data_IF_142019402600
#
_entry.id   IF_142019402600
#
_cell.length_a   1.000
_cell.length_b   1.000
_cell.length_c   1.000
_cell.angle_alpha   90.00
_cell.angle_beta   90.00
_cell.angle_gamma   90.00
#
_symmetry.space_group_name_H-M   'P 1'
#
loop_
_entity.id
_entity.type
_entity.pdbx_description
1 polymer ?
#
# COMPACT_ATOMS: atom_id res chain seq x y z
N UNK A 1 3.82 14.36 11.47
CA UNK A 1 5.08 13.85 12.16
C UNK A 1 5.44 12.37 11.00
N UNK A 2 6.93 12.13 10.99
CA UNK A 2 7.09 11.31 10.08
C UNK A 2 6.79 9.81 10.85
N UNK A 3 6.43 8.94 10.32
CA UNK A 3 6.33 7.40 11.20
C UNK A 3 7.09 6.45 10.19
N UNK A 4 7.63 6.67 8.99
CA UNK A 4 9.13 6.01 8.43
C UNK A 4 9.54 6.98 8.11
N UNK A 5 10.96 6.65 8.11
CA UNK A 5 11.94 7.50 7.54
C UNK A 5 12.93 6.56 7.33
N UNK A 6 13.47 7.16 5.62
CA UNK A 6 14.63 6.28 5.17
C UNK A 6 15.80 7.18 4.54
N UNK A 7 17.26 7.21 4.90
CA UNK A 7 18.03 7.64 4.62
C UNK A 7 18.99 6.66 3.92
N UNK A 8 19.71 7.02 2.78
CA UNK A 8 20.46 6.53 1.61
C UNK A 8 20.43 5.08 1.99
N UNK A 9 19.27 4.65 1.42
CA UNK A 9 18.88 3.07 1.28
C UNK A 9 19.30 2.74 -0.61
N UNK A 10 19.86 1.84 -0.57
CA UNK A 10 20.44 0.90 -1.97
C UNK A 10 20.07 -0.59 -1.64
N UNK A 11 19.71 -1.07 -2.87
CA UNK A 11 19.05 -2.17 -3.07
C UNK A 11 19.48 -2.90 -4.32
N UNK A 12 20.24 -4.29 -4.15
CA UNK A 12 20.57 -4.96 -5.58
C UNK A 12 19.76 -6.46 -5.84
N UNK A 13 19.29 -6.93 -6.89
CA UNK A 13 18.73 -8.18 -7.00
C UNK A 13 20.01 -8.46 -7.85
N UNK A 14 21.56 -9.39 -6.93
CA UNK A 14 22.43 -9.85 -7.76
C UNK A 14 23.71 -8.74 -8.03
N UNK A 15 23.76 -8.26 -9.14
CA UNK A 15 24.65 -7.31 -10.05
C UNK A 15 23.62 -6.39 -10.16
N UNK A 16 22.04 -5.94 -10.18
CA UNK A 16 21.49 -5.20 -10.52
C UNK A 16 21.02 -4.06 -9.47
N UNK A 17 21.61 -3.14 -9.38
CA UNK A 17 21.12 -1.95 -8.96
C UNK A 17 19.98 -1.86 -8.97
N UNK A 18 18.87 -1.24 -8.21
CA UNK A 18 17.64 -1.44 -7.66
C UNK A 18 16.90 -0.32 -6.97
N UNK A 19 17.03 0.14 -5.84
CA UNK A 19 17.29 1.21 -5.21
C UNK A 19 18.71 1.42 -5.18
N UNK A 20 18.75 3.31 -5.21
CA UNK A 20 20.37 3.89 -5.39
C UNK A 20 20.00 5.34 -4.68
N UNK A 21 20.83 5.18 -3.61
CA UNK A 21 20.87 6.55 -2.42
C UNK A 21 19.49 7.19 -2.31
N UNK A 22 17.73 5.98 -1.86
CA UNK A 22 17.30 6.62 -1.91
C UNK A 22 16.78 7.26 -0.73
N UNK A 23 16.39 8.14 -0.62
CA UNK A 23 16.07 9.22 1.01
C UNK A 23 14.59 9.26 1.14
N UNK A 24 13.90 9.01 2.15
CA UNK A 24 12.34 9.75 1.59
C UNK A 24 11.70 9.52 3.24
N UNK A 25 10.44 10.03 3.43
CA UNK A 25 9.59 10.05 4.84
C UNK A 25 8.10 9.47 4.60
N UNK A 26 7.66 9.12 5.11
CA UNK A 26 6.48 8.76 5.64
C UNK A 26 5.66 9.37 6.22
N UNK A 27 4.36 10.48 6.00
CA UNK A 27 3.63 11.16 7.24
C UNK A 27 2.64 10.82 7.96
N UNK A 28 2.52 10.44 8.77
CA UNK A 28 1.61 9.86 9.64
C UNK A 28 -0.05 10.10 9.45
N UNK A 29 -0.63 9.72 9.59
CA UNK A 29 -2.45 9.31 9.30
C UNK A 29 -2.87 10.22 8.13
N UNK A 30 -2.21 9.96 6.89
CA UNK A 30 -2.18 10.52 5.50
C UNK A 30 -2.15 9.04 4.61
N UNK A 31 -3.12 8.91 3.31
CA UNK A 31 -3.08 8.17 2.29
C UNK A 31 -2.01 8.94 1.19
N UNK A 32 -0.68 8.01 1.39
CA UNK A 32 0.73 8.40 0.31
C UNK A 32 0.73 7.53 -0.54
N UNK A 33 0.38 7.92 -2.04
CA UNK A 33 0.74 7.21 -2.85
C UNK A 33 2.09 7.29 -3.62
N UNK A 34 2.70 6.41 -3.61
CA UNK A 34 4.10 5.82 -4.61
C UNK A 34 3.71 5.83 -6.37
N UNK A 35 4.25 6.91 -7.07
CA UNK A 35 4.52 6.58 -8.38
C UNK A 35 5.44 6.24 -9.18
N UNK A 36 5.44 6.24 -10.16
CA UNK A 36 6.61 5.90 -11.08
C UNK A 36 6.75 4.92 -12.75
N UNK A 37 7.30 4.76 -13.07
CA UNK A 37 7.39 3.82 -13.67
C UNK A 37 7.69 2.59 -13.67
N UNK A 38 7.25 1.27 -14.35
CA UNK A 38 7.38 0.01 -14.27
C UNK A 38 8.61 -0.22 -14.19
N UNK A 39 9.16 -1.30 -13.15
CA UNK A 39 10.34 -1.28 -12.73
C UNK A 39 11.47 -0.41 -12.29
N UNK A 40 10.69 0.88 -11.39
CA UNK A 40 11.75 1.60 -10.98
C UNK A 40 11.90 1.10 -9.77
N UNK A 41 11.47 0.73 -8.86
CA UNK A 41 11.77 -0.11 -7.66
C UNK A 41 10.55 -0.32 -6.56
N UNK A 42 9.24 0.85 -6.51
CA UNK A 42 8.09 0.76 -5.93
C UNK A 42 8.31 -0.44 -5.14
N UNK A 43 7.74 -1.80 -5.49
CA UNK A 43 7.60 -2.83 -4.86
C UNK A 43 8.74 -3.22 -4.36
N UNK A 44 10.01 -2.70 -4.48
CA UNK A 44 11.31 -3.83 -4.11
C UNK A 44 11.13 -2.37 -2.74
N UNK A 45 11.06 -1.50 -2.43
CA UNK A 45 10.73 -0.11 -1.49
C UNK A 45 9.85 -0.74 -0.78
N UNK A 46 8.83 -1.26 -1.16
CA UNK A 46 8.07 -2.22 -0.18
C UNK A 46 7.81 -2.93 0.18
N UNK A 47 9.15 -4.16 -0.17
CA UNK A 47 9.52 -5.24 0.50
C UNK A 47 10.77 -4.80 1.55
N UNK A 48 11.15 -3.52 1.52
CA UNK A 48 12.27 -3.26 2.19
C UNK A 48 12.04 -2.55 3.45
N UNK A 49 10.65 -1.85 3.06
CA UNK A 49 9.92 -1.37 4.49
C UNK A 49 9.47 -2.40 5.26
N UNK A 50 8.61 -3.76 4.59
CA UNK A 50 8.36 -4.83 5.50
C UNK A 50 9.61 -5.83 6.06
N UNK A 51 10.72 -5.54 5.65
CA UNK A 51 11.92 -5.82 6.21
C UNK A 51 11.95 -7.25 5.75
N UNK A 52 10.93 -7.48 4.09
CA UNK A 52 11.19 -8.89 3.32
C UNK A 52 12.58 -9.45 3.01
N UNK A 53 12.88 -8.40 1.82
CA UNK A 53 14.32 -7.93 2.01
C UNK A 53 14.84 -6.86 2.82
N UNK A 54 16.34 -7.05 2.57
CA UNK A 54 16.98 -5.74 3.51
C UNK A 54 18.78 -5.03 2.44
N UNK A 55 18.19 -4.22 2.35
CA UNK A 55 19.05 -2.96 1.12
C UNK A 55 19.92 -2.41 2.45
N UNK A 56 21.54 -2.04 2.22
CA UNK A 56 22.18 -1.24 3.05
C UNK A 56 21.70 0.24 2.94
N UNK A 57 21.28 1.12 4.11
CA UNK A 57 21.05 2.04 4.30
C UNK A 57 21.93 2.95 5.71
N UNK A 58 22.02 4.26 5.57
CA UNK A 58 22.15 4.75 6.69
C UNK A 58 21.38 4.90 8.21
N UNK A 59 19.97 5.37 7.91
CA UNK A 59 19.13 5.25 8.79
C UNK A 59 17.74 4.46 8.09
N UNK A 60 17.19 4.06 8.91
CA UNK A 60 15.62 3.58 9.14
C UNK A 60 15.17 3.33 9.91
N UNK A 61 14.11 3.90 10.38
CA UNK A 61 13.13 4.01 11.45
C UNK A 61 11.63 3.71 10.62
N UNK A 62 10.98 3.26 11.86
CA UNK A 62 9.62 2.64 11.41
C UNK A 62 9.37 3.33 13.29
N UNK A 63 8.04 4.19 13.02
CA UNK A 63 7.58 4.60 14.54
C UNK A 63 9.04 5.36 15.10
N UNK A 64 9.72 6.05 15.02
CA UNK A 64 10.99 6.22 15.85
C UNK A 64 12.11 4.73 16.01
N UNK A 65 11.57 3.37 15.42
CA UNK A 65 12.34 2.37 15.90
C UNK A 65 13.30 2.29 15.12
N UNK A 66 14.54 1.65 15.35
CA UNK A 66 15.52 1.57 14.19
C UNK A 66 14.84 0.22 13.56
N UNK A 67 15.03 -0.31 12.26
CA UNK A 67 14.44 -1.13 11.78
C UNK A 67 15.33 -2.55 11.72
N UNK A 68 16.75 -2.22 12.07
CA UNK A 68 18.03 -3.03 12.39
C UNK A 68 17.32 -4.31 13.86
N UNK A 69 16.93 -3.28 14.62
CA UNK A 69 16.40 -3.91 15.89
C UNK A 69 15.47 -4.76 15.89
N UNK A 70 14.41 -4.14 15.24
CA UNK A 70 12.97 -5.20 14.88
C UNK A 70 13.36 -6.66 14.39
N UNK A 71 12.03 -7.53 14.95
CA UNK A 71 11.91 -8.74 14.39
C UNK A 71 11.02 -8.58 13.27
N UNK A 72 10.81 -9.59 12.58
CA UNK A 72 9.69 -9.88 12.01
C UNK A 72 8.41 -9.68 12.25
N UNK A 73 8.07 -9.97 13.74
CA UNK A 73 6.78 -9.83 14.16
C UNK A 73 6.71 -8.68 14.79
N UNK A 74 7.58 -8.10 15.21
CA UNK A 74 7.45 -6.75 15.85
C UNK A 74 6.98 -5.92 14.69
N UNK A 75 8.13 -5.90 13.68
CA UNK A 75 7.19 -5.42 12.14
C UNK A 75 6.03 -5.35 11.50
N UNK A 76 5.48 -7.00 11.69
CA UNK A 76 4.14 -7.27 11.62
C UNK A 76 3.11 -6.61 12.51
N UNK A 77 3.42 -6.08 13.63
CA UNK A 77 2.70 -5.57 14.39
C UNK A 77 2.51 -3.87 13.91
N UNK A 78 3.54 -3.58 13.54
CA UNK A 78 3.93 -2.16 13.21
C UNK A 78 2.84 -1.74 11.46
N UNK A 79 3.06 -2.41 10.82
CA UNK A 79 2.89 -2.94 9.34
C UNK A 79 1.79 -3.90 8.99
N UNK A 80 0.97 -3.79 8.15
CA UNK A 80 -0.03 -4.60 8.10
C UNK A 80 0.48 -4.35 5.84
N UNK A 81 0.50 -5.35 5.45
CA UNK A 81 1.31 -5.40 4.22
C UNK A 81 0.49 -6.36 2.94
N UNK A 82 -0.42 -5.60 2.14
CA UNK A 82 -1.09 -6.72 1.34
C UNK A 82 -0.14 -6.44 -0.34
N UNK A 83 0.27 -7.77 -0.64
CA UNK A 83 1.06 -7.88 -1.51
C UNK A 83 0.28 -7.63 -3.30
N UNK A 84 1.39 -7.24 -4.39
CA UNK A 84 1.16 -7.24 -5.56
C UNK A 84 0.08 -8.79 -6.44
N UNK A 85 0.56 -9.42 -5.71
CA UNK A 85 0.38 -11.31 -5.79
C UNK A 85 -0.03 -11.92 -4.92
N UNK A 86 -1.03 -12.64 -4.75
CA UNK A 86 -1.24 -13.40 -3.69
C UNK A 86 -1.06 -14.94 -3.66
N UNK A 87 -0.33 -15.93 -2.97
CA UNK A 87 -0.71 -16.62 -3.16
C UNK A 87 -1.90 -17.40 -2.05
N UNK A 88 -2.86 -17.48 -2.52
CA UNK A 88 -3.84 -17.74 -2.09
C UNK A 88 -4.05 -19.27 -1.33
N UNK A 89 -4.40 -19.93 -0.60
CA UNK A 89 -4.65 -20.47 0.41
C UNK A 89 -5.70 -21.43 0.10
N UNK A 90 -5.19 -22.96 -0.56
CA UNK A 90 -6.27 -24.10 -1.13
C UNK A 90 -7.41 -23.80 -0.30
N UNK A 91 -8.97 -24.08 -0.26
CA UNK A 91 -9.69 -24.59 0.56
C UNK A 91 -10.19 -24.28 2.20
N UNK A 92 -9.65 -22.94 2.14
CA UNK A 92 -9.76 -22.04 3.17
C UNK A 92 -11.34 -20.83 3.16
N UNK A 93 -11.51 -20.69 4.24
CA UNK A 93 -13.00 -20.00 4.30
C UNK A 93 -12.66 -18.60 4.52
N UNK A 94 -13.19 -17.32 3.90
CA UNK A 94 -13.15 -16.34 4.32
C UNK A 94 -13.16 -15.72 5.67
N UNK A 95 -13.50 -15.96 6.68
CA UNK A 95 -13.57 -16.10 7.97
C UNK A 95 -12.51 -16.43 8.19
N UNK A 96 -11.80 -17.72 8.09
CA UNK A 96 -10.49 -18.03 8.54
C UNK A 96 -9.41 -17.23 7.45
N UNK A 97 -9.29 -17.12 6.45
CA UNK A 97 -8.44 -16.09 6.07
C UNK A 97 -8.07 -14.73 6.55
N UNK A 98 -9.42 -14.12 6.66
CA UNK A 98 -9.47 -12.91 7.62
C UNK A 98 -8.49 -13.05 9.20
N UNK A 99 -8.79 -14.18 9.87
CA UNK A 99 -8.70 -14.42 11.13
C UNK A 99 -6.89 -15.17 10.81
N UNK A 100 -6.50 -15.26 9.96
CA UNK A 100 -4.92 -15.32 9.79
C UNK A 100 -4.43 -13.82 9.94
N UNK A 101 -4.65 -12.81 9.85
CA UNK A 101 -4.30 -11.17 9.96
C UNK A 101 -3.84 -11.08 11.15
N UNK A 102 -4.68 -12.02 12.08
CA UNK A 102 -4.43 -11.99 13.75
C UNK A 102 -3.02 -12.79 14.30
N UNK A 103 -2.36 -13.71 13.53
CA UNK A 103 -1.53 -14.15 13.52
C UNK A 103 -0.04 -13.57 14.23
N UNK A 104 0.19 -13.27 14.29
CA UNK A 104 0.94 -11.71 14.69
C UNK A 104 1.06 -11.51 15.82
N UNK A 105 0.23 -11.40 16.30
CA UNK A 105 -0.60 -10.62 17.82
C UNK A 105 -0.34 -11.40 18.68
N UNK A 106 -0.13 -13.26 17.73
CA UNK A 106 -0.29 -14.50 19.29
C UNK A 106 0.99 -14.26 19.70
N UNK A 107 1.21 -14.71 21.14
CA UNK A 107 2.26 -14.88 21.96
C UNK A 107 2.96 -15.64 21.58
N UNK A 108 2.45 -17.01 21.23
CA UNK A 108 2.63 -18.14 20.73
C UNK A 108 2.66 -18.68 19.32
N UNK A 109 3.06 -19.33 18.31
CA UNK A 109 2.91 -19.70 17.38
C UNK A 109 1.46 -20.92 17.80
N UNK A 110 1.37 -21.64 18.75
CA UNK A 110 0.43 -22.53 19.39
C UNK A 110 -0.48 -22.23 19.96
N UNK A 111 -0.50 -20.43 20.36
CA UNK A 111 -1.61 -20.05 20.79
C UNK A 111 -3.17 -20.22 20.08
N UNK A 112 -4.22 -20.34 21.01
CA UNK A 112 -5.39 -20.29 20.06
C UNK A 112 -6.02 -19.10 20.46
N UNK A 113 -6.91 -18.62 19.08
CA UNK A 113 -7.30 -17.16 18.81
C UNK A 113 -8.22 -16.51 19.74
N UNK A 114 -8.14 -15.91 20.26
CA UNK A 114 -9.13 -15.08 21.84
C UNK A 114 -10.12 -14.23 21.15
N UNK A 115 -10.90 -14.55 21.90
CA UNK A 115 -12.28 -13.90 21.99
C UNK A 115 -12.24 -12.56 21.16
N UNK A 116 -11.40 -11.50 21.67
CA UNK A 116 -10.98 -10.13 21.01
C UNK A 116 -10.67 -10.82 19.73
N UNK A 117 -10.15 -11.79 19.15
CA UNK A 117 -9.59 -12.01 17.72
C UNK A 117 -10.48 -12.47 16.98
N UNK A 118 -11.43 -12.96 17.36
CA UNK A 118 -12.92 -13.25 16.50
C UNK A 118 -13.71 -12.16 16.26
N UNK A 119 -13.80 -11.17 17.29
CA UNK A 119 -14.45 -9.74 17.51
C UNK A 119 -13.96 -8.68 16.35
N UNK A 120 -12.33 -8.49 16.18
CA UNK A 120 -11.61 -8.14 15.23
C UNK A 120 -12.05 -7.95 14.16
N UNK A 121 -12.21 -9.67 13.46
CA UNK A 121 -12.36 -10.24 12.23
C UNK A 121 -13.60 -9.45 12.13
N UNK A 122 -14.85 -9.85 12.70
CA UNK A 122 -16.04 -9.83 12.42
C UNK A 122 -16.59 -8.19 12.70
N UNK A 123 -15.78 -7.08 13.19
CA UNK A 123 -15.62 -5.64 12.82
C UNK A 123 -15.05 -5.19 11.65
N UNK A 124 -14.09 -6.47 11.26
CA UNK A 124 -14.04 -5.73 9.70
C UNK A 124 -14.52 -6.12 8.67
N UNK A 125 -15.27 -7.12 8.85
CA UNK A 125 -16.34 -7.80 7.98
C UNK A 125 -17.21 -7.40 7.75
N UNK A 126 -17.95 -6.61 8.61
CA UNK A 126 -18.81 -5.28 9.01
C UNK A 126 -18.49 -4.27 8.17
N UNK A 127 -17.54 -3.83 9.08
CA UNK A 127 -17.03 -2.61 7.98
C UNK A 127 -16.61 -2.42 6.56
N UNK A 128 -16.55 -3.40 5.66
CA UNK A 128 -16.30 -3.56 4.39
C UNK A 128 -17.49 -3.94 3.97
N UNK A 129 -18.20 -4.45 4.37
CA UNK A 129 -19.68 -4.83 4.11
C UNK A 129 -19.93 -6.52 3.19
N UNK A 130 -18.90 -7.51 4.00
CA UNK A 130 -18.59 -8.60 3.25
C UNK A 130 -18.63 -9.71 3.59
N UNK A 131 -20.43 -9.48 4.61
CA UNK A 131 -20.97 -10.71 5.40
C UNK A 131 -21.08 -11.99 4.50
N UNK A 132 -22.06 -11.77 3.62
CA UNK A 132 -22.08 -12.68 2.10
C UNK A 132 -20.98 -13.03 2.06
N UNK A 133 -20.24 -13.02 1.93
CA UNK A 133 -18.69 -13.95 2.25
C UNK A 133 -18.06 -15.02 2.70
N UNK A 134 -18.58 -14.89 4.28
CA UNK A 134 -17.84 -15.60 5.55
C UNK A 134 -17.68 -16.76 5.24
N UNK A 135 -18.44 -17.47 4.66
CA UNK A 135 -18.57 -18.96 4.73
C UNK A 135 -18.20 -19.31 3.42
N UNK A 136 -17.85 -18.71 2.25
CA UNK A 136 -17.50 -18.64 1.14
C UNK A 136 -15.68 -19.51 1.24
N UNK A 137 -15.36 -20.18 -0.04
CA UNK A 137 -13.98 -20.58 -0.20
C UNK A 137 -13.62 -19.40 -1.22
N UNK A 138 -11.90 -18.83 -0.29
CA UNK A 138 -11.65 -17.87 -1.22
C UNK A 138 -10.86 -17.80 -2.45
N UNK A 139 -11.18 -18.82 -2.56
CA UNK A 139 -11.16 -19.23 -4.38
C UNK A 139 -11.55 -19.14 -5.66
N UNK A 140 -12.96 -18.76 -4.64
CA UNK A 140 -14.54 -18.64 -5.29
C UNK A 140 -15.28 -17.19 -5.67
N UNK A 141 -14.07 -15.98 -5.04
CA UNK A 141 -14.44 -14.74 -5.57
C UNK A 141 -13.78 -14.21 -6.48
N UNK A 142 -14.54 -12.96 -6.39
CA UNK A 142 -14.62 -12.46 -7.72
C UNK A 142 -13.11 -11.52 -7.40
N UNK A 143 -12.49 -10.93 -8.28
CA UNK A 143 -11.27 -9.69 -7.63
C UNK A 143 -11.82 -8.62 -6.93
N UNK A 144 -12.99 -8.03 -6.85
CA UNK A 144 -13.17 -7.02 -6.19
C UNK A 144 -13.32 -7.53 -4.92
N UNK A 145 -14.12 -8.66 -4.88
CA UNK A 145 -14.20 -9.15 -3.85
C UNK A 145 -13.29 -9.47 -2.60
N UNK A 146 -12.23 -10.51 -3.28
CA UNK A 146 -10.83 -10.71 -2.97
C UNK A 146 -10.39 -9.48 -2.04
N UNK A 147 -10.17 -8.25 -3.06
CA UNK A 147 -9.19 -7.04 -2.69
C UNK A 147 -10.46 -6.88 -1.16
N UNK A 148 -11.36 -7.04 -0.95
CA UNK A 148 -12.10 -6.40 0.22
C UNK A 148 -11.57 -7.52 1.42
N UNK A 149 -11.84 -9.09 1.17
CA UNK A 149 -10.86 -9.47 1.69
C UNK A 149 -9.56 -9.76 2.17
N UNK A 150 -8.86 -9.47 1.49
CA UNK A 150 -7.48 -9.09 1.55
C UNK A 150 -7.55 -7.97 2.83
N UNK A 151 -8.07 -6.71 2.39
CA UNK A 151 -8.09 -5.52 3.22
C UNK A 151 -8.85 -5.90 4.51
N UNK A 152 -9.81 -6.63 5.02
CA UNK A 152 -10.21 -7.05 6.38
C UNK A 152 -9.10 -8.04 6.99
N UNK A 153 -8.32 -8.80 6.54
CA UNK A 153 -7.02 -9.21 6.87
C UNK A 153 -6.22 -8.33 7.50
N UNK A 154 -5.89 -7.34 6.29
CA UNK A 154 -4.25 -6.40 6.76
C UNK A 154 -5.42 -5.88 8.11
N UNK A 155 -6.38 -5.30 8.25
CA UNK A 155 -7.19 -4.56 8.99
C UNK A 155 -7.23 -5.42 10.48
N UNK A 156 -7.67 -6.51 10.40
CA UNK A 156 -7.61 -7.37 11.43
C UNK A 156 -6.28 -7.58 12.04
N UNK A 157 -5.01 -7.21 11.26
CA UNK A 157 -3.85 -7.14 12.05
C UNK A 157 -3.37 -6.08 13.22
N UNK A 158 -4.58 -4.98 12.96
CA UNK A 158 -4.47 -3.92 14.26
C UNK A 158 -3.00 -2.96 14.12
N UNK A 159 -2.89 -3.13 12.87
CA UNK A 159 -1.30 -2.17 12.59
C UNK A 159 -1.79 -0.77 12.16
N UNK A 160 -0.78 0.31 12.97
CA UNK A 160 -0.91 1.74 12.40
C UNK A 160 -0.42 2.04 11.15
N UNK A 161 0.18 1.17 9.96
CA UNK A 161 0.37 1.63 8.55
C UNK A 161 0.24 0.27 8.27
N UNK A 162 -0.97 0.73 7.04
CA UNK A 162 -1.07 -0.21 5.60
C UNK A 162 -0.22 -0.43 4.61
N UNK A 163 0.15 -0.74 4.24
CA UNK A 163 1.38 -0.67 2.52
C UNK A 163 0.36 -1.89 1.95
N UNK A 164 0.09 -1.30 0.64
CA UNK A 164 -0.60 -2.08 -0.27
C UNK A 164 -0.07 -1.54 -1.57
N UNK A 165 0.47 -2.34 -2.32
CA UNK A 165 1.59 -3.24 -3.30
C UNK A 165 0.47 -2.98 -4.82
N UNK A 166 0.24 -2.24 -5.49
CA UNK A 166 -0.90 -2.27 -6.71
C UNK A 166 -2.18 -2.80 -6.35
N UNK A 167 -3.06 -2.77 -5.40
CA UNK A 167 -4.09 -3.63 -4.72
C UNK A 167 -5.46 -2.75 -6.22
N UNK A 168 -5.43 -2.33 -6.89
CA UNK A 168 -6.44 -1.78 -7.73
C UNK A 168 -6.22 -2.38 -9.27
N UNK A 169 -4.78 -3.24 -9.16
CA UNK A 169 -4.22 -3.33 -10.79
C UNK A 169 -5.09 -4.39 -11.59
N UNK A 170 -5.67 -4.84 -10.85
CA UNK A 170 -6.99 -6.21 -11.03
C UNK A 170 -8.24 -5.99 -10.92
N UNK A 171 -8.62 -4.50 -10.89
CA UNK A 171 -9.96 -4.43 -10.83
C UNK A 171 -10.41 -3.33 -11.91
N UNK A 172 -11.68 -3.24 -12.03
CA UNK A 172 -12.37 -2.56 -13.20
C UNK A 172 -12.49 -1.15 -12.69
N UNK A 173 -12.75 -0.13 -13.30
CA UNK A 173 -13.02 1.21 -12.57
C UNK A 173 -13.44 1.59 -11.48
N UNK A 174 -15.01 1.02 -11.64
CA UNK A 174 -15.83 1.28 -10.88
C UNK A 174 -15.43 0.58 -9.19
N UNK A 175 -15.03 -0.37 -9.43
CA UNK A 175 -14.59 -0.96 -7.89
C UNK A 175 -13.31 -0.89 -8.00
N UNK A 176 -12.10 -0.08 -8.24
CA UNK A 176 -10.62 0.45 -8.21
C UNK A 176 -11.47 1.85 -7.28
N UNK A 177 -12.40 3.01 -7.51
CA UNK A 177 -12.51 4.06 -7.48
C UNK A 177 -13.54 3.44 -6.15
N UNK A 178 -14.37 2.39 -5.74
CA UNK A 178 -14.82 2.03 -4.32
C UNK A 178 -13.75 1.94 -3.56
N UNK A 179 -12.69 0.84 -3.41
CA UNK A 179 -11.74 0.29 -3.21
C UNK A 179 -10.87 1.53 -2.40
N UNK A 180 -10.59 2.61 -3.64
CA UNK A 180 -9.88 4.10 -3.03
C UNK A 180 -10.53 4.68 -2.10
N UNK A 181 -12.06 4.64 -1.99
CA UNK A 181 -12.84 5.47 -1.10
C UNK A 181 -12.94 4.21 0.20
N UNK A 182 -13.10 3.34 0.06
CA UNK A 182 -12.55 2.79 1.27
C UNK A 182 -11.22 2.79 2.39
N UNK A 183 -9.95 3.05 1.03
CA UNK A 183 -8.77 3.26 1.96
C UNK A 183 -9.31 4.57 2.36
N UNK A 184 -9.43 5.53 1.55
CA UNK A 184 -9.35 6.80 2.35
C UNK A 184 -10.32 7.11 3.40
N UNK A 185 -11.28 6.14 3.50
CA UNK A 185 -12.52 6.90 4.91
C UNK A 185 -11.56 5.78 6.07
N UNK A 186 -10.73 4.83 5.52
CA UNK A 186 -10.20 3.98 6.97
C UNK A 186 -8.88 5.24 7.53
N UNK A 187 -8.23 5.52 6.40
CA UNK A 187 -7.76 6.59 6.47
C UNK A 187 -7.95 7.87 7.44
N UNK A 188 -8.58 8.46 7.55
CA UNK A 188 -9.17 9.56 7.82
C UNK A 188 -10.09 8.76 9.20
N UNK A 189 -10.79 7.85 9.37
CA UNK A 189 -11.58 7.46 10.69
C UNK A 189 -11.13 7.02 11.80
N UNK A 190 -10.15 6.15 11.19
CA UNK A 190 -9.03 5.26 11.77
C UNK A 190 -7.72 5.79 12.44
N UNK A 191 -7.18 7.00 12.08
CA UNK A 191 -5.92 7.74 11.77
C UNK A 191 -5.09 6.54 11.72
N UNK A 192 -5.29 5.90 10.38
CA UNK A 192 -4.42 5.10 10.09
C UNK A 192 -3.41 5.71 9.17
N UNK A 193 -1.60 5.64 9.02
CA UNK A 193 -1.40 5.59 8.18
C UNK A 193 -1.48 4.40 6.68
N UNK A 194 -2.00 4.93 5.56
CA UNK A 194 -2.14 4.16 4.57
C UNK A 194 -0.88 4.64 3.03
N UNK A 195 0.32 3.64 3.07
CA UNK A 195 0.91 4.18 1.58
C UNK A 195 0.65 2.77 0.43
N UNK A 196 0.34 3.34 -0.39
CA UNK A 196 -0.15 2.94 -1.85
C UNK A 196 0.81 2.91 -2.84
N UNK A 197 1.53 1.81 -3.62
CA UNK A 197 1.81 1.71 -4.72
C UNK A 197 0.68 1.44 -5.92
N UNK A 198 0.74 2.97 -6.16
CA UNK A 198 -0.39 2.58 -7.63
C UNK A 198 0.12 2.77 -9.13
N UNK A 199 -0.85 2.62 -10.07
CA UNK A 199 -0.40 2.88 -11.32
C UNK A 199 -1.50 3.99 -12.10
N UNK A 200 -2.45 3.60 -11.77
CA UNK A 200 -3.63 4.90 -12.37
C UNK A 200 -3.00 6.21 -11.53
N UNK A 201 -2.70 6.89 -12.27
CA UNK A 201 -2.18 8.61 -12.17
C UNK A 201 -3.33 9.22 -11.39
N UNK A 202 -4.56 9.09 -12.40
CA UNK A 202 -5.62 10.10 -12.11
C UNK A 202 -6.39 9.48 -10.63
N UNK A 203 -6.26 8.51 -10.57
CA UNK A 203 -6.81 7.78 -8.92
C UNK A 203 -6.12 8.33 -8.23
N UNK A 204 -4.20 7.93 -8.02
CA UNK A 204 -3.46 8.46 -7.15
C UNK A 204 -3.97 10.17 -7.13
N UNK A 205 -4.24 10.85 -8.05
CA UNK A 205 -4.07 12.80 -7.47
C UNK A 205 -5.34 12.74 -7.01
N UNK A 206 -6.74 11.59 -7.13
CA UNK A 206 -8.05 11.61 -6.85
C UNK A 206 -8.03 11.68 -5.41
N UNK A 207 -7.26 10.69 -5.23
CA UNK A 207 -7.17 9.79 -3.16
C UNK A 207 -6.23 10.17 -2.28
N UNK A 208 -5.04 10.17 -2.89
CA UNK A 208 -3.78 11.00 -1.96
C UNK A 208 -3.88 11.90 -2.03
N UNK A 209 -3.44 12.49 -0.56
CA UNK A 209 -3.12 13.30 0.30
C UNK A 209 -1.89 13.94 -0.21
N UNK A 210 -0.63 13.20 -0.81
CA UNK A 210 0.47 13.02 -1.06
C UNK A 210 0.99 12.28 -2.01
N UNK A 211 2.30 12.53 -2.84
CA UNK A 211 2.43 11.51 -3.75
C UNK A 211 3.87 11.66 -3.62
N UNK A 212 4.34 10.43 -3.79
CA UNK A 212 6.11 10.20 -3.79
C UNK A 212 6.24 9.86 -5.34
N UNK A 213 7.20 10.55 -6.42
CA UNK A 213 7.53 9.88 -7.86
C UNK A 213 9.19 9.18 -7.19
N UNK A 214 9.34 7.73 -7.79
CA UNK A 214 10.29 6.90 -7.99
C UNK A 214 10.77 6.74 -9.85
N UNK A 215 12.15 6.70 -9.77
CA UNK A 215 12.41 7.03 -11.45
C UNK A 215 13.63 6.50 -11.14
N UNK A 216 13.83 5.53 -12.31
CA UNK A 216 15.03 4.35 -12.00
C UNK A 216 16.14 4.26 -10.69
N UNK A 217 15.11 3.86 -9.46
CA UNK A 217 15.35 3.34 -8.03
C UNK A 217 16.14 5.22 -7.15
N UNK A 218 15.22 5.82 -7.94
CA UNK A 218 15.75 7.43 -7.14
C UNK A 218 14.70 8.01 -7.14
N UNK A 219 14.40 8.31 -5.75
CA UNK A 219 13.33 9.74 -5.63
C UNK A 219 13.57 10.83 -6.47
N UNK A 220 12.74 10.95 -7.14
CA UNK A 220 12.25 12.47 -7.64
C UNK A 220 11.71 13.33 -6.94
N UNK A 221 10.45 12.96 -6.49
CA UNK A 221 9.86 14.53 -6.05
C UNK A 221 9.02 13.87 -5.00
N UNK A 222 7.84 14.64 -3.83
CA UNK A 222 7.19 14.82 -2.97
C UNK A 222 6.35 15.57 -3.00
N UNK A 223 5.20 15.34 -2.83
CA UNK A 223 4.21 16.96 -2.44
C UNK A 223 2.56 15.99 -3.16
N UNK A 224 2.08 17.22 -2.63
CA UNK A 224 0.48 17.39 -3.07
C UNK A 224 0.16 16.68 -4.99
N UNK A 225 -0.66 16.06 -5.37
CA UNK A 225 -1.14 15.95 -6.61
C UNK A 225 -0.99 17.11 -7.58
N UNK A 226 -1.50 18.32 -7.13
CA UNK A 226 -1.61 19.76 -7.80
C UNK A 226 -0.16 20.41 -7.94
N UNK A 227 1.03 19.48 -6.91
CA UNK A 227 2.35 19.99 -6.82
C UNK A 227 3.34 19.19 -8.44
N UNK A 228 2.46 17.79 -8.38
CA UNK A 228 3.28 16.79 -8.59
C UNK A 228 3.06 16.35 -10.04
N UNK A 229 1.60 16.71 -10.30
CA UNK A 229 1.09 15.74 -11.35
C UNK A 229 0.61 17.23 -12.63
N UNK A 230 2.02 17.68 -13.14
CA UNK A 230 2.01 18.34 -14.03
C UNK A 230 2.61 17.41 -15.71
N UNK A 231 2.31 18.48 -16.85
CA UNK A 231 2.58 17.83 -17.77
C UNK A 231 4.09 17.56 -18.49
N UNK A 232 5.02 19.02 -17.58
CA UNK A 232 7.02 18.73 -17.68
C UNK A 232 7.40 17.66 -16.93
N UNK A 233 6.31 17.39 -15.70
CA UNK A 233 7.01 16.03 -14.94
C UNK A 233 6.64 14.80 -15.44
N UNK A 234 5.37 14.83 -16.17
CA UNK A 234 4.77 13.56 -16.81
C UNK A 234 5.59 12.84 -18.10
N UNK A 235 5.96 14.07 -18.21
CA UNK A 235 6.71 14.13 -19.85
C UNK A 235 8.59 13.47 -19.82
N UNK A 236 8.99 14.33 -18.07
CA UNK A 236 10.28 13.61 -17.97
C UNK A 236 10.61 12.12 -17.32
N UNK A 237 9.12 11.82 -16.17
CA UNK A 237 9.03 10.25 -15.17
C UNK A 237 9.01 9.56 -16.44
N UNK A 238 7.64 9.85 -17.20
CA UNK A 238 6.99 8.71 -17.55
C UNK A 238 7.41 8.05 -19.18
N UNK A 239 7.54 9.79 -20.15
CA UNK A 239 7.71 10.00 -21.25
C UNK A 239 6.54 10.21 -21.89
N UNK A 240 5.14 10.65 -21.31
CA UNK A 240 4.09 10.72 -21.89
C UNK A 240 4.03 11.89 -22.12
N UNK A 241 3.33 12.21 -23.26
CA UNK A 241 2.91 13.82 -23.69
C UNK A 241 1.61 13.53 -23.32
N UNK A 242 0.36 14.44 -22.99
CA UNK A 242 -0.25 14.76 -22.33
C UNK A 242 -1.22 16.39 -21.68
N UNK A 243 -2.25 16.20 -21.66
CA UNK A 243 -2.61 17.59 -20.97
C UNK A 243 -2.86 17.21 -19.69
N UNK A 244 -2.91 18.18 -18.56
CA UNK A 244 -3.58 18.22 -17.34
C UNK A 244 -4.33 19.37 -17.35
N UNK A 245 -5.55 18.91 -16.76
CA UNK A 245 -6.97 19.65 -16.71
C UNK A 245 -7.37 19.41 -15.16
N UNK A 246 -7.72 20.38 -14.47
CA UNK A 246 -8.34 20.38 -13.14
C UNK A 246 -9.83 19.70 -13.26
N UNK A 247 -10.01 18.98 -12.43
CA UNK A 247 -11.30 18.60 -11.92
C UNK A 247 -12.28 20.09 -11.23
N UNK A 248 -13.70 19.53 -11.10
CA UNK A 248 -14.25 20.54 -10.23
C UNK A 248 -13.95 20.83 -8.49
N UNK A 249 -12.95 19.80 -8.22
CA UNK A 249 -12.17 19.78 -6.91
C UNK A 249 -11.08 20.54 -6.72
N UNK A 250 -10.40 21.14 -8.37
CA UNK A 250 -9.05 21.36 -8.57
C UNK A 250 -7.93 20.50 -8.43
N UNK A 251 -8.15 19.12 -8.40
CA UNK A 251 -7.43 17.96 -8.72
C UNK A 251 -7.01 17.86 -9.65
N UNK A 252 -5.85 17.70 -10.46
CA UNK A 252 -5.48 17.57 -11.60
C UNK A 252 -5.59 15.88 -12.04
N UNK A 253 -5.90 16.46 -13.61
CA UNK A 253 -6.50 14.91 -14.02
C UNK A 253 -6.01 14.88 -15.23
N UNK A 254 -5.42 14.01 -15.88
CA UNK A 254 -4.67 13.61 -16.70
C UNK A 254 -5.13 12.84 -18.08
N UNK A 255 -5.39 13.45 -19.42
CA UNK A 255 -5.94 13.32 -20.95
C UNK A 255 -4.42 13.38 -21.85
N UNK A 256 -4.03 11.96 -21.99
CA UNK A 256 -3.05 11.31 -23.21
C UNK A 256 -3.21 12.11 -24.62
N UNK A 257 -2.79 13.04 -25.05
CA UNK A 257 -2.38 13.05 -26.27
C UNK A 257 -1.90 12.07 -27.11
N UNK A 258 -2.62 12.02 -28.09
CA UNK A 258 -2.30 10.93 -29.20
C UNK A 258 -2.01 11.68 -30.59
N UNK A 259 -1.36 12.65 -30.82
CA UNK A 259 -0.66 12.78 -31.78
C UNK A 259 -0.54 11.73 -32.83
N UNK A 260 -1.38 11.32 -33.59
CA UNK A 260 -1.26 10.29 -34.86
C UNK A 260 -0.81 10.88 -35.97
#
# INVERSE_FOLDING_TARGET
MSIISIENLNYSYGKKLVLKNLSLNFEENILTGIIGPNGCGKSTLAKNIIKYISGDFEKFKISDMDIKNLSHKEIAKLISYIPQKNSLLTNVSVFDYILLGRFPLLKNTWDNYSKKDYEAVEKNINILHINELRGRNIETLSGGELQKVLLARALSQEAKILLLDEPTSALDLNNAVEFMKILKSICLKNKMTVIIIIHDLNLASLFCDELIILKDGEFVKKGKSEDIINEDCLKIVYNLDCKVCCNTNGKPYIIPTTDI
#
